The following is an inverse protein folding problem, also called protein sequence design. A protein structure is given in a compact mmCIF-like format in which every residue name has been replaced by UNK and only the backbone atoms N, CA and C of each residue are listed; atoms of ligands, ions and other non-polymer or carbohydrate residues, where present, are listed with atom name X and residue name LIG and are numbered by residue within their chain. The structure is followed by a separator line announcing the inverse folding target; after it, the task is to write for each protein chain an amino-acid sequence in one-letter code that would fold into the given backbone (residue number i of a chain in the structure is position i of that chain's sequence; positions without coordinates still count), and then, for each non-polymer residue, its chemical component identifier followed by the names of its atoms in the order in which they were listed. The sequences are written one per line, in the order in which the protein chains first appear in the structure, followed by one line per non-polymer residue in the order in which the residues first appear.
data_IF_458295877644
#
_entry.id   IF_458295877644
#
_cell.length_a   1.000
_cell.length_b   1.000
_cell.length_c   1.000
_cell.angle_alpha   90.00
_cell.angle_beta   90.00
_cell.angle_gamma   90.00
#
_symmetry.space_group_name_H-M   'P 1'
#
loop_
_entity.id
_entity.type
_entity.pdbx_description
1 polymer ?
#
# COMPACT_ATOMS: atom_id res chain seq x y z
N UNK A 1 -5.79 -10.07 13.25
CA UNK A 1 -5.17 -10.51 12.78
C UNK A 1 -5.24 -8.92 11.40
N UNK A 2 -4.42 -8.95 11.41
CA UNK A 2 -3.59 -7.31 11.14
C UNK A 2 -4.54 -7.34 9.62
N UNK A 3 -4.90 -6.15 9.35
CA UNK A 3 -5.47 -6.32 8.18
C UNK A 3 -4.34 -5.20 7.13
N UNK A 4 -3.96 -5.91 6.15
CA UNK A 4 -2.99 -5.37 4.98
C UNK A 4 -3.78 -4.46 3.86
N UNK A 5 -2.87 -3.30 2.98
CA UNK A 5 -3.89 -2.82 2.19
C UNK A 5 -2.50 -2.33 1.07
N UNK A 6 -2.66 -2.85 0.30
CA UNK A 6 -1.79 -2.35 -1.21
C UNK A 6 -2.67 -1.26 -2.00
N UNK A 7 -2.06 -0.14 -1.82
CA UNK A 7 -2.07 1.26 -2.90
C UNK A 7 -2.09 1.03 -3.97
N UNK A 8 -2.48 1.75 -5.05
CA UNK A 8 -1.65 1.99 -6.23
C UNK A 8 -1.96 3.34 -6.62
N UNK A 9 -1.02 4.31 -6.98
CA UNK A 9 -1.03 5.76 -7.02
C UNK A 9 -0.15 6.19 -7.09
N UNK A 10 -0.08 6.89 -8.65
CA UNK A 10 1.02 7.66 -8.99
C UNK A 10 1.78 8.80 -8.63
N UNK A 11 0.33 9.78 -8.41
CA UNK A 11 0.94 10.91 -7.75
C UNK A 11 0.99 10.44 -5.72
N UNK A 12 2.09 11.11 -5.93
CA UNK A 12 2.78 10.86 -4.14
C UNK A 12 2.30 11.91 -3.18
N UNK A 13 1.95 12.60 -3.17
CA UNK A 13 1.20 13.17 -2.26
C UNK A 13 -0.20 12.45 -1.53
N UNK A 14 -0.89 12.18 -2.66
CA UNK A 14 -2.08 11.64 -2.25
C UNK A 14 -1.61 10.25 -1.79
N UNK A 15 -0.75 9.25 -2.29
CA UNK A 15 -0.13 7.79 -2.06
C UNK A 15 0.32 8.16 -0.37
N UNK A 16 0.99 9.13 0.18
CA UNK A 16 1.44 9.47 1.14
C UNK A 16 0.17 9.73 2.46
N UNK A 17 -0.60 10.60 2.07
CA UNK A 17 -1.93 10.75 2.51
C UNK A 17 -2.63 9.66 2.98
N UNK A 18 -2.71 9.10 1.51
CA UNK A 18 -3.71 7.78 2.54
C UNK A 18 -3.09 6.51 2.80
N UNK A 19 -1.65 6.49 2.59
CA UNK A 19 -0.77 5.37 3.45
C UNK A 19 -1.10 5.35 5.22
N UNK A 20 -0.80 7.68 5.37
CA UNK A 20 -1.04 7.62 6.77
C UNK A 20 -2.30 7.21 7.42
N UNK A 21 -3.59 7.67 6.61
CA UNK A 21 -4.84 7.77 6.99
C UNK A 21 -5.28 6.27 7.30
N UNK A 22 -4.81 5.52 6.64
CA UNK A 22 -4.65 3.59 6.92
C UNK A 22 -3.88 3.04 7.98
N UNK A 23 -3.05 3.49 8.06
CA UNK A 23 -1.78 3.37 9.44
C UNK A 23 -2.41 3.80 10.29
N UNK A 24 -2.95 4.97 10.62
CA UNK A 24 -3.57 5.63 11.75
C UNK A 24 -5.23 4.70 11.86
N UNK A 25 -5.24 4.31 11.33
CA UNK A 25 -6.57 3.21 11.48
C UNK A 25 -6.23 1.63 11.62
N UNK A 26 -5.01 0.88 11.70
CA UNK A 26 -4.47 0.29 12.27
C UNK A 26 -4.02 -1.03 10.89
N UNK A 27 -4.11 0.10 9.85
CA UNK A 27 -3.73 -1.16 8.51
C UNK A 27 -2.42 -0.86 8.32
N UNK A 28 -1.32 -2.16 7.58
CA UNK A 28 -0.19 -2.55 6.92
C UNK A 28 -0.68 -1.72 5.56
N UNK A 29 0.17 -0.82 5.36
CA UNK A 29 -0.13 -0.15 4.26
C UNK A 29 1.17 0.08 3.10
N UNK A 30 1.54 -0.88 1.80
CA UNK A 30 2.51 -0.58 0.96
C UNK A 30 1.61 0.26 0.15
N UNK A 31 2.04 0.86 -0.46
CA UNK A 31 1.93 2.03 -1.98
C UNK A 31 3.14 1.84 -3.02
N UNK A 32 2.94 1.69 -4.05
CA UNK A 32 3.04 1.22 -4.87
C UNK A 32 3.22 2.39 -6.60
N UNK A 33 3.03 2.84 -7.27
CA UNK A 33 3.23 3.99 -8.19
C UNK A 33 3.03 3.23 -9.39
N UNK A 34 2.83 2.10 -10.32
CA UNK A 34 3.00 1.41 -11.39
C UNK A 34 2.48 -0.35 -10.79
N UNK A 35 1.57 -0.29 -11.94
CA UNK A 35 1.10 -1.10 -11.83
C UNK A 35 1.87 -2.74 -12.03
N UNK A 36 3.35 -2.71 -12.50
CA UNK A 36 4.77 -3.79 -12.22
C UNK A 36 4.82 -3.35 -10.53
N UNK A 37 5.47 -2.79 -9.79
CA UNK A 37 5.37 -2.50 -8.31
C UNK A 37 4.46 -3.09 -7.64
N UNK A 38 3.18 -2.77 -7.93
CA UNK A 38 1.90 -3.83 -7.38
C UNK A 38 2.37 -5.02 -7.68
N UNK A 39 2.00 -5.48 -8.55
CA UNK A 39 2.44 -6.48 -9.12
C UNK A 39 3.45 -7.74 -8.08
N UNK A 40 4.52 -7.14 -8.42
CA UNK A 40 5.85 -7.99 -7.82
C UNK A 40 5.39 -7.75 -6.20
N UNK A 41 4.70 -6.71 -5.57
CA UNK A 41 4.47 -6.49 -4.01
C UNK A 41 3.76 -7.76 -3.48
N UNK A 42 2.23 -8.23 -4.61
CA UNK A 42 1.41 -8.93 -4.36
C UNK A 42 1.59 -10.32 -3.89
N UNK A 43 2.86 -10.19 -5.24
CA UNK A 43 3.28 -11.60 -5.63
C UNK A 43 4.59 -12.39 -4.64
N UNK A 44 5.60 -11.35 -3.88
CA UNK A 44 6.63 -10.85 -2.88
C UNK A 44 5.91 -11.66 -1.76
N UNK A 45 5.42 -11.44 -1.62
CA UNK A 45 4.14 -12.04 0.20
C UNK A 45 4.46 -10.84 1.02
N UNK A 46 4.79 -9.66 0.75
CA UNK A 46 5.24 -8.78 1.94
C UNK A 46 4.30 -8.14 1.99
N UNK A 47 3.07 -8.93 2.62
CA UNK A 47 1.61 -8.78 2.88
C UNK A 47 1.11 -9.75 3.05
N UNK A 48 1.67 -9.87 4.98
CA UNK A 48 1.11 -11.37 5.36
C UNK A 48 0.24 -10.93 6.89
#
# INVERSE_FOLDING_TARGET
MMKTLLIIEDEKLLGSELSRHYKQSGWEVSVCTTLETAKACLISKDIE
#
